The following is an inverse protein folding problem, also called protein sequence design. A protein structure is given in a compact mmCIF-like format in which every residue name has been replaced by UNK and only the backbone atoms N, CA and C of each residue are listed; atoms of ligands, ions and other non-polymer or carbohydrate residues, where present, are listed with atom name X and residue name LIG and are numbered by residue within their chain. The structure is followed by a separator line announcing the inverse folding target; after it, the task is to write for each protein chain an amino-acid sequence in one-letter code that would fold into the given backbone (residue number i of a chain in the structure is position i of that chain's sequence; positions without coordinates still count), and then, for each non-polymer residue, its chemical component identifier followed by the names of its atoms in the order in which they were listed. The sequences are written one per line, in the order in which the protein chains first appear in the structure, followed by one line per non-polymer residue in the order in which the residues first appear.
data_IF_190915685747
#
_entry.id   IF_190915685747
#
_cell.length_a   1.000
_cell.length_b   1.000
_cell.length_c   1.000
_cell.angle_alpha   90.00
_cell.angle_beta   90.00
_cell.angle_gamma   90.00
#
_symmetry.space_group_name_H-M   'P 1'
#
loop_
_entity.id
_entity.type
_entity.pdbx_description
1 polymer ?
#
# COMPACT_ATOMS: atom_id res chain seq x y z
N UNK A 1 11.77 -11.94 5.61
CA UNK A 1 10.06 -12.01 5.12
C UNK A 1 9.67 -13.20 4.32
N UNK A 2 8.79 -13.88 3.91
CA UNK A 2 8.89 -15.24 3.79
C UNK A 2 7.34 -15.25 2.35
N UNK A 3 5.99 -14.42 2.66
CA UNK A 3 5.35 -14.38 2.01
C UNK A 3 4.89 -13.10 1.72
N UNK A 4 4.84 -12.60 0.30
CA UNK A 4 4.03 -11.24 -0.40
C UNK A 4 3.66 -11.41 -1.39
N UNK A 5 2.70 -10.54 -1.61
CA UNK A 5 1.70 -10.59 -3.02
C UNK A 5 1.45 -9.23 -3.19
N UNK A 6 0.94 -8.98 -4.62
CA UNK A 6 0.63 -7.91 -5.39
C UNK A 6 -1.10 -7.80 -5.33
N UNK A 7 -1.87 -7.21 -4.99
CA UNK A 7 -3.13 -6.79 -4.72
C UNK A 7 -3.73 -5.68 -5.45
N UNK A 8 -5.20 -6.21 -5.57
CA UNK A 8 -6.29 -4.52 -5.52
C UNK A 8 -7.04 -4.93 -5.20
N UNK A 9 -7.41 -3.72 -4.37
CA UNK A 9 -9.04 -3.31 -3.09
C UNK A 9 -10.09 -3.38 -3.90
N UNK A 10 -10.67 -4.30 -3.93
CA UNK A 10 -12.28 -4.35 -4.61
C UNK A 10 -12.89 -3.20 -3.99
N UNK A 11 -13.10 -3.22 -2.12
CA UNK A 11 -13.79 -3.09 -1.52
C UNK A 11 -13.67 -3.08 0.27
N UNK A 12 -14.65 -2.94 0.61
CA UNK A 12 -15.03 -3.03 1.69
C UNK A 12 -16.63 -3.40 2.16
N UNK A 13 -16.67 -4.91 2.95
CA UNK A 13 -18.00 -5.35 3.42
C UNK A 13 -17.74 -5.57 4.99
N UNK A 14 -18.78 -6.49 5.10
CA UNK A 14 -18.55 -7.11 6.70
C UNK A 14 -18.95 -8.85 6.77
N UNK A 15 -18.79 -9.28 7.62
CA UNK A 15 -18.38 -10.78 7.81
C UNK A 15 -18.68 -11.25 9.11
N UNK A 16 -19.80 -12.16 9.22
CA UNK A 16 -20.53 -12.27 10.52
C UNK A 16 -19.70 -13.72 10.81
N UNK A 17 -19.00 -13.92 12.23
CA UNK A 17 -18.45 -15.24 12.75
C UNK A 17 -19.56 -15.91 12.73
N UNK A 18 -19.57 -17.57 13.31
CA UNK A 18 -20.15 -18.71 13.70
C UNK A 18 -20.46 -18.15 15.35
N UNK A 19 -19.85 -16.95 16.02
CA UNK A 19 -20.16 -16.63 17.35
C UNK A 19 -21.53 -15.43 16.73
N UNK A 20 -21.95 -15.18 15.95
CA UNK A 20 -22.32 -13.70 15.30
C UNK A 20 -21.59 -12.36 15.15
N UNK A 21 -20.47 -12.39 15.59
CA UNK A 21 -19.81 -11.22 16.13
C UNK A 21 -19.57 -10.95 14.48
N UNK A 22 -20.02 -10.00 14.09
CA UNK A 22 -19.95 -8.80 12.98
C UNK A 22 -18.20 -8.29 12.58
N UNK A 23 -17.58 -8.80 11.95
CA UNK A 23 -15.95 -8.65 11.13
C UNK A 23 -16.19 -7.61 10.12
N UNK A 24 -15.44 -6.42 9.85
CA UNK A 24 -15.70 -5.27 9.55
C UNK A 24 -13.90 -6.33 8.03
N UNK A 25 -14.24 -5.76 7.21
CA UNK A 25 -13.37 -6.93 6.31
C UNK A 25 -13.36 -6.05 5.10
N UNK A 26 -11.83 -5.63 4.26
CA UNK A 26 -11.25 -5.78 3.12
C UNK A 26 -11.04 -6.49 2.30
N UNK A 27 -11.92 -6.50 1.29
CA UNK A 27 -11.65 -6.87 -0.13
C UNK A 27 -10.70 -7.06 -0.83
N UNK A 28 -10.01 -8.24 -1.09
CA UNK A 28 -8.31 -8.02 -2.05
C UNK A 28 -8.93 -8.72 -3.03
N UNK A 29 -8.59 -8.48 -4.08
CA UNK A 29 -7.93 -9.32 -5.38
C UNK A 29 -6.60 -9.71 -5.26
N UNK A 30 -6.26 -10.49 -5.00
CA UNK A 30 -5.12 -11.11 -5.24
C UNK A 30 -4.40 -12.02 -6.17
N UNK A 31 -3.11 -11.86 -6.83
CA UNK A 31 -2.87 -11.69 -8.19
C UNK A 31 -3.88 -12.33 -9.49
N UNK A 32 -3.39 -13.22 -10.57
CA UNK A 32 -2.30 -14.04 -10.02
C UNK A 32 -0.93 -12.93 -10.62
N UNK A 33 -0.29 -13.28 -9.81
CA UNK A 33 0.92 -11.94 -9.75
C UNK A 33 2.26 -13.22 -10.57
N UNK A 34 2.86 -12.46 -11.24
CA UNK A 34 4.11 -13.49 -12.28
C UNK A 34 5.36 -12.90 -12.05
N UNK A 35 6.57 -14.11 -11.64
CA UNK A 35 7.52 -13.62 -11.48
C UNK A 35 8.51 -13.03 -12.49
N UNK A 36 8.75 -11.77 -12.92
CA UNK A 36 9.37 -11.33 -13.90
C UNK A 36 10.86 -11.61 -14.14
N UNK A 37 11.85 -11.59 -12.84
CA UNK A 37 12.84 -11.59 -12.16
C UNK A 37 12.80 -11.97 -11.15
N UNK A 38 14.59 -12.64 -10.74
CA UNK A 38 14.94 -13.33 -9.74
C UNK A 38 16.06 -12.37 -9.28
N UNK A 39 16.91 -12.03 -8.44
CA UNK A 39 17.61 -11.15 -8.35
C UNK A 39 18.44 -11.66 -7.20
N UNK A 40 19.64 -12.06 -7.01
CA UNK A 40 20.87 -12.55 -6.49
C UNK A 40 22.24 -11.93 -5.84
N UNK A 41 22.27 -12.50 -4.76
CA UNK A 41 23.57 -12.06 -4.16
C UNK A 41 24.27 -11.49 -4.96
N UNK A 42 24.85 -12.01 -5.60
CA UNK A 42 26.10 -12.54 -6.91
C UNK A 42 25.85 -11.08 -7.69
N UNK A 43 25.02 -11.15 -8.65
CA UNK A 43 24.58 -10.59 -9.50
C UNK A 43 24.14 -8.58 -9.21
N UNK A 44 23.47 -8.79 -8.04
CA UNK A 44 22.32 -7.40 -8.01
C UNK A 44 22.95 -7.05 -6.65
N UNK A 45 23.86 -7.63 -5.60
CA UNK A 45 23.93 -7.57 -4.23
C UNK A 45 22.87 -7.45 -3.54
N UNK A 46 22.08 -7.95 -3.29
CA UNK A 46 21.19 -8.33 -2.68
C UNK A 46 19.92 -10.09 -3.60
N UNK A 47 19.04 -10.12 -2.73
CA UNK A 47 18.39 -11.52 -2.78
C UNK A 47 17.24 -11.16 -2.64
N UNK A 48 16.26 -10.95 -4.00
CA UNK A 48 14.73 -10.39 -3.99
C UNK A 48 13.76 -11.20 -5.53
N UNK A 49 12.67 -10.94 -5.32
CA UNK A 49 11.94 -11.71 -6.63
C UNK A 49 10.95 -10.61 -7.01
N UNK A 50 11.32 -10.00 -8.18
CA UNK A 50 10.20 -8.97 -8.45
C UNK A 50 9.14 -9.59 -9.75
N UNK A 51 7.51 -9.07 -9.18
CA UNK A 51 6.64 -9.94 -9.20
C UNK A 51 5.98 -8.77 -10.09
N UNK A 52 5.42 -9.03 -11.85
CA UNK A 52 4.24 -8.54 -12.47
C UNK A 52 3.10 -8.69 -11.85
N UNK A 53 1.91 -7.99 -12.10
CA UNK A 53 0.61 -7.81 -12.01
C UNK A 53 -0.07 -6.92 -12.80
N UNK A 54 -1.34 -7.14 -13.51
CA UNK A 54 -2.33 -6.62 -14.01
C UNK A 54 -2.01 -6.57 -15.24
N UNK A 55 -2.55 -6.79 -16.13
CA UNK A 55 -2.49 -7.10 -17.80
C UNK A 55 -2.32 -5.58 -18.16
N UNK A 56 -1.83 -5.09 -19.37
CA UNK A 56 -1.87 -4.29 -19.75
C UNK A 56 -1.65 -4.57 -21.21
N UNK A 57 -2.30 -3.87 -22.33
CA UNK A 57 -2.09 -3.54 -23.69
C UNK A 57 -0.93 -3.14 -23.84
N UNK A 58 -0.16 -3.86 -24.82
CA UNK A 58 1.07 -4.27 -25.67
C UNK A 58 1.58 -2.72 -26.33
N UNK A 59 0.56 -2.12 -26.68
CA UNK A 59 0.17 -1.05 -27.43
C UNK A 59 1.44 0.47 -26.37
N UNK A 60 0.70 -0.20 -24.84
CA UNK A 60 1.02 0.98 -23.79
C UNK A 60 2.64 0.72 -23.33
N UNK A 61 2.93 -0.16 -23.72
CA UNK A 61 4.55 -0.66 -22.82
C UNK A 61 5.58 -0.21 -24.15
N UNK A 62 6.29 0.29 -23.18
CA UNK A 62 7.57 0.80 -23.99
C UNK A 62 8.73 -0.48 -24.77
N UNK A 63 9.59 0.20 -25.64
CA UNK A 63 10.44 -1.23 -25.50
C UNK A 63 11.44 -1.49 -25.11
N UNK A 64 12.31 -0.88 -23.93
CA UNK A 64 13.07 -1.64 -22.73
C UNK A 64 11.84 -2.40 -22.32
N UNK A 65 10.62 -2.02 -21.70
CA UNK A 65 9.73 -2.88 -20.74
C UNK A 65 9.60 -4.33 -21.85
N UNK A 66 9.04 -3.99 -22.91
CA UNK A 66 8.66 -5.48 -23.40
C UNK A 66 10.03 -6.10 -23.42
N UNK A 67 11.01 -5.63 -24.03
CA UNK A 67 12.40 -5.95 -23.53
C UNK A 67 12.78 -7.67 -22.50
N UNK A 68 12.53 -6.21 -21.65
CA UNK A 68 12.36 -7.07 -20.09
C UNK A 68 11.18 -8.39 -19.84
N UNK A 69 10.03 -8.09 -20.58
CA UNK A 69 8.87 -8.82 -20.10
C UNK A 69 9.55 -10.05 -21.19
N UNK A 70 9.88 -10.37 -22.60
CA UNK A 70 10.37 -11.36 -23.44
C UNK A 70 10.97 -11.79 -22.56
N UNK A 71 12.24 -11.28 -22.36
CA UNK A 71 13.23 -11.79 -21.15
C UNK A 71 12.58 -13.18 -20.16
N UNK A 72 11.39 -12.65 -19.50
CA UNK A 72 10.80 -13.20 -18.75
C UNK A 72 10.33 -14.24 -19.38
N UNK A 73 9.55 -14.22 -20.60
CA UNK A 73 8.29 -15.49 -21.05
C UNK A 73 7.32 -14.96 -20.32
N UNK A 74 7.10 -13.52 -20.16
CA UNK A 74 5.80 -13.53 -19.82
C UNK A 74 5.32 -12.10 -20.70
N UNK A 75 3.52 -12.35 -20.41
CA UNK A 75 2.64 -11.21 -21.20
C UNK A 75 3.03 -10.11 -19.84
N UNK A 76 2.87 -8.66 -20.85
CA UNK A 76 3.19 -7.66 -20.22
C UNK A 76 2.18 -7.32 -19.22
N UNK A 77 2.82 -6.59 -17.78
CA UNK A 77 1.69 -6.24 -16.60
C UNK A 77 2.07 -4.97 -16.47
N UNK A 78 1.68 -4.39 -15.40
CA UNK A 78 1.47 -3.17 -15.75
C UNK A 78 2.39 -2.57 -14.41
N UNK A 79 1.61 -3.35 -13.33
CA UNK A 79 2.93 -3.33 -12.18
C UNK A 79 4.15 -4.18 -12.11
N UNK A 80 4.93 -3.63 -11.79
CA UNK A 80 6.47 -4.62 -10.91
C UNK A 80 6.55 -3.94 -9.91
N UNK A 81 7.01 -5.03 -8.99
CA UNK A 81 6.79 -4.58 -7.62
C UNK A 81 8.45 -5.48 -7.27
N UNK A 82 9.35 -5.55 -6.47
CA UNK A 82 10.40 -6.42 -6.16
C UNK A 82 9.74 -6.68 -4.81
N UNK A 83 10.56 -7.90 -3.71
CA UNK A 83 9.82 -7.98 -2.16
C UNK A 83 11.31 -9.04 -2.28
N UNK A 84 11.88 -8.61 -1.50
CA UNK A 84 12.91 -9.11 -0.42
C UNK A 84 12.31 -10.28 0.09
N UNK A 85 12.71 -11.40 -0.20
CA UNK A 85 11.97 -12.63 0.61
C UNK A 85 13.18 -13.45 0.89
N UNK A 86 13.25 -14.24 1.94
CA UNK A 86 14.17 -15.08 2.11
C UNK A 86 14.52 -16.22 1.61
N UNK A 87 13.66 -16.64 0.87
CA UNK A 87 13.65 -17.89 -0.03
C UNK A 87 13.67 -17.69 -1.51
N UNK A 88 14.24 -16.05 -1.77
CA UNK A 88 14.18 -15.67 -3.59
C UNK A 88 14.43 -16.45 -4.19
N UNK A 89 15.08 -17.65 -4.13
CA UNK A 89 16.43 -18.52 -4.95
C UNK A 89 15.03 -19.64 -5.44
N UNK A 90 14.39 -19.69 -4.67
CA UNK A 90 13.02 -20.85 -4.98
C UNK A 90 12.77 -20.44 -5.77
N UNK A 91 12.03 -19.00 -6.36
CA UNK A 91 11.10 -18.85 -7.39
C UNK A 91 11.98 -18.94 -8.83
N UNK A 92 11.15 -19.37 -9.71
CA UNK A 92 11.63 -19.36 -10.82
C UNK A 92 10.84 -18.27 -12.12
N UNK A 93 11.59 -17.97 -12.87
CA UNK A 93 10.81 -17.45 -13.92
C UNK A 93 9.87 -17.50 -14.98
N UNK A 94 8.84 -17.15 -14.93
CA UNK A 94 7.36 -17.50 -15.24
C UNK A 94 6.70 -17.81 -14.09
N UNK A 95 7.24 -17.67 -13.00
CA UNK A 95 6.04 -18.93 -11.99
C UNK A 95 4.78 -17.80 -11.55
N UNK A 96 3.64 -18.14 -11.13
CA UNK A 96 1.95 -17.43 -11.13
C UNK A 96 2.31 -17.78 -9.27
N UNK A 97 2.44 -16.41 -8.59
CA UNK A 97 2.02 -16.44 -7.46
C UNK A 97 0.23 -16.24 -7.06
N UNK A 98 -0.06 -17.05 -6.83
CA UNK A 98 -1.90 -16.64 -6.30
C UNK A 98 -2.39 -16.65 -5.07
N UNK A 99 -3.39 -16.44 -4.78
CA UNK A 99 -3.87 -15.52 -3.01
C UNK A 99 -3.64 -17.33 -2.37
N UNK A 100 -3.53 -18.40 -2.44
CA UNK A 100 -3.05 -19.73 -1.80
C UNK A 100 -1.54 -19.62 -0.94
N UNK A 101 -0.99 -18.39 -1.06
CA UNK A 101 0.43 -17.85 -0.38
C UNK A 101 0.17 -17.69 1.21
N UNK A 102 -1.01 -17.09 0.93
CA UNK A 102 -1.59 -16.99 2.40
C UNK A 102 -2.69 -17.55 3.01
N UNK A 103 -2.90 -18.11 4.16
CA UNK A 103 -4.08 -18.67 4.95
C UNK A 103 -4.65 -17.58 5.87
N UNK A 104 -6.00 -18.45 6.45
CA UNK A 104 -6.80 -17.39 7.26
C UNK A 104 -5.94 -17.42 8.86
N UNK A 105 -6.20 -16.48 9.40
CA UNK A 105 -5.23 -16.61 10.44
C UNK A 105 -3.72 -15.47 10.50
N UNK A 106 -3.38 -15.57 9.12
CA UNK A 106 -2.08 -14.45 9.01
C UNK A 106 -2.28 -13.67 9.54
N UNK A 107 -1.12 -12.99 9.70
CA UNK A 107 -0.98 -11.63 10.27
C UNK A 107 -0.29 -11.12 8.89
N UNK A 108 -0.96 -10.19 8.31
CA UNK A 108 -0.29 -9.19 6.72
C UNK A 108 -0.22 -7.84 7.43
N UNK A 109 1.12 -7.21 6.82
CA UNK A 109 0.70 -5.91 6.43
C UNK A 109 0.91 -5.44 5.09
N UNK A 110 0.10 -4.55 4.76
CA UNK A 110 -0.86 -3.71 3.89
C UNK A 110 -0.31 -2.09 3.26
N UNK A 111 0.43 -2.52 2.50
CA UNK A 111 1.13 -1.42 2.18
C UNK A 111 0.58 -0.82 0.62
N UNK A 112 0.05 0.72 0.50
CA UNK A 112 -0.83 1.21 -0.56
C UNK A 112 -0.60 3.14 -0.75
N UNK A 113 -0.93 3.39 -2.01
CA UNK A 113 -1.31 4.91 -1.61
C UNK A 113 -2.62 5.34 -1.07
N UNK A 114 -2.38 6.27 0.47
CA UNK A 114 -3.13 6.90 0.32
C UNK A 114 -4.09 7.79 -0.04
N UNK A 115 -5.71 7.81 0.22
CA UNK A 115 -6.40 8.99 -0.53
C UNK A 115 -5.82 10.15 -0.25
N UNK A 116 -5.93 10.74 -1.69
CA UNK A 116 -5.54 12.06 -1.87
C UNK A 116 -6.39 13.09 -1.23
N UNK A 117 -5.72 14.44 -0.43
CA UNK A 117 -6.71 15.36 0.35
C UNK A 117 -6.46 16.92 -0.37
N UNK A 118 -5.64 16.68 -1.14
CA UNK A 118 -5.41 17.91 -1.72
C UNK A 118 -4.46 18.86 -0.82
N UNK A 119 -4.45 20.18 -1.25
CA UNK A 119 -3.67 21.44 -0.43
C UNK A 119 -4.64 21.28 1.23
N UNK A 120 -4.24 21.15 2.06
CA UNK A 120 -4.80 20.94 3.68
C UNK A 120 -4.11 22.63 4.36
N UNK A 121 -5.17 23.19 5.20
CA UNK A 121 -4.83 23.83 6.17
C UNK A 121 -3.76 23.21 7.47
N UNK A 122 -3.27 23.59 7.94
CA UNK A 122 -2.39 23.50 9.44
C UNK A 122 -3.16 22.70 10.25
N UNK A 123 -4.22 23.23 10.51
CA UNK A 123 -5.45 21.86 11.30
C UNK A 123 -5.96 20.96 10.89
N UNK A 124 -6.42 20.59 9.26
CA UNK A 124 -6.81 19.27 9.06
C UNK A 124 -5.77 18.76 9.11
N UNK A 125 -4.65 19.08 8.28
CA UNK A 125 -2.93 18.75 8.15
C UNK A 125 -2.49 17.88 9.01
N UNK A 126 -2.48 18.41 10.96
CA UNK A 126 -1.32 18.06 11.44
C UNK A 126 -2.27 18.23 12.97
N UNK A 127 -3.02 18.26 12.93
CA UNK A 127 -4.35 18.08 14.00
C UNK A 127 -4.48 19.81 15.11
N UNK A 128 -4.16 20.52 14.82
CA UNK A 128 -4.33 21.86 15.25
C UNK A 128 -5.23 22.11 15.62
N UNK A 129 -5.50 23.03 16.76
CA UNK A 129 -6.78 23.63 17.19
C UNK A 129 -7.30 24.65 16.35
N UNK A 130 -8.50 24.85 16.04
CA UNK A 130 -9.14 26.30 15.39
C UNK A 130 -9.42 27.65 16.91
N UNK A 131 -9.35 28.46 16.36
CA UNK A 131 -9.62 29.29 17.02
C UNK A 131 -11.39 29.61 17.43
N UNK A 132 -12.08 30.25 18.24
CA UNK A 132 -13.48 30.43 18.99
C UNK A 132 -13.81 30.88 17.21
N UNK A 133 -15.16 30.01 17.56
CA UNK A 133 -16.02 30.33 16.27
C UNK A 133 -17.65 31.31 16.73
N UNK A 134 -17.29 32.09 17.77
CA UNK A 134 -18.16 32.64 18.32
C UNK A 134 -17.69 33.92 19.02
N UNK A 135 -18.47 34.77 19.43
CA UNK A 135 -17.96 35.89 20.44
C UNK A 135 -17.12 36.78 19.44
N UNK A 136 -17.26 37.43 18.65
CA UNK A 136 -16.78 38.40 17.29
C UNK A 136 -15.40 37.64 16.79
N UNK A 137 -15.01 36.79 17.09
CA UNK A 137 -13.69 36.08 16.93
C UNK A 137 -13.79 36.33 14.89
N UNK A 138 -12.66 36.55 14.82
CA UNK A 138 -12.78 36.59 12.94
C UNK A 138 -11.12 35.28 12.70
N UNK A 139 -10.91 34.73 14.12
CA UNK A 139 -9.60 33.54 14.06
C UNK A 139 -10.37 32.35 13.89
N UNK A 140 -10.61 31.61 13.07
CA UNK A 140 -11.56 30.35 12.46
C UNK A 140 -10.41 28.96 12.40
N UNK A 141 -9.85 29.48 11.31
CA UNK A 141 -9.19 28.22 10.83
C UNK A 141 -7.94 28.99 10.25
N UNK A 142 -6.83 29.68 10.85
CA UNK A 142 -5.44 29.80 10.93
C UNK A 142 -4.44 29.06 11.40
N UNK A 143 -3.98 29.36 10.24
CA UNK A 143 -2.57 28.66 11.01
C UNK A 143 -1.50 29.05 11.90
N UNK A 144 -1.92 30.16 12.62
CA UNK A 144 -1.22 30.63 14.34
C UNK A 144 -0.13 31.50 13.38
N UNK A 145 0.59 32.03 15.10
CA UNK A 145 1.84 32.59 14.80
C UNK A 145 3.02 32.07 14.24
N UNK A 146 4.04 32.19 13.37
CA UNK A 146 4.75 31.74 13.27
C UNK A 146 6.77 31.80 13.70
N UNK A 147 6.40 32.48 15.12
CA UNK A 147 7.31 32.62 15.84
C UNK A 147 7.39 34.12 16.50
N UNK A 148 8.39 34.24 17.20
CA UNK A 148 8.98 35.60 17.53
C UNK A 148 9.55 36.24 16.79
N UNK A 149 9.62 38.34 16.71
CA UNK A 149 9.91 38.63 15.68
C UNK A 149 11.52 38.63 15.46
N UNK A 150 12.88 39.73 16.48
CA UNK A 150 13.27 39.78 16.85
C UNK A 150 14.39 38.60 16.82
N UNK A 151 14.11 37.58 18.25
CA UNK A 151 14.88 36.39 18.39
C UNK A 151 13.78 35.54 18.03
N UNK A 152 13.78 34.45 17.18
CA UNK A 152 15.48 33.62 16.49
C UNK A 152 15.12 34.63 15.46
N UNK A 153 14.30 35.61 14.89
CA UNK A 153 14.55 36.40 13.09
C UNK A 153 14.11 35.51 12.50
N UNK A 154 13.74 33.84 12.62
CA UNK A 154 13.50 33.39 11.52
C UNK A 154 12.28 32.49 12.03
N UNK A 155 11.50 31.34 10.98
CA UNK A 155 10.47 30.36 11.28
C UNK A 155 11.37 28.84 11.66
N UNK A 156 11.46 28.07 12.73
CA UNK A 156 12.15 27.41 12.84
C UNK A 156 11.68 25.70 12.11
N UNK A 157 12.79 25.16 11.50
CA UNK A 157 12.40 24.08 10.28
C UNK A 157 11.64 23.00 11.21
N UNK A 158 10.72 22.22 10.25
CA UNK A 158 9.95 21.23 11.24
C UNK A 158 8.12 22.09 11.73
N UNK A 159 8.55 23.65 11.71
CA UNK A 159 6.99 23.85 11.85
C UNK A 159 5.57 23.23 10.73
N UNK A 160 4.63 23.15 11.36
CA UNK A 160 3.59 22.40 10.70
C UNK A 160 2.79 23.70 10.06
N UNK A 161 3.01 23.44 8.78
CA UNK A 161 2.18 24.57 8.04
C UNK A 161 1.42 24.05 6.87
N UNK A 162 0.49 24.41 6.26
CA UNK A 162 -0.38 23.99 5.02
C UNK A 162 0.42 23.37 4.28
N UNK A 163 0.01 22.53 3.35
CA UNK A 163 0.54 21.89 2.36
C UNK A 163 -0.23 20.68 1.54
N UNK A 164 0.20 19.77 0.93
CA UNK A 164 -0.47 18.75 0.38
C UNK A 164 -0.62 17.85 1.49
N UNK A 165 -1.85 17.17 1.13
CA UNK A 165 -1.79 15.76 2.24
C UNK A 165 -2.58 14.88 1.74
N UNK A 166 -2.26 13.84 2.02
CA UNK A 166 -2.60 12.39 1.42
C UNK A 166 -1.66 11.72 0.10
N UNK A 167 -2.45 10.88 -0.42
CA UNK A 167 -1.55 10.19 -1.63
C UNK A 167 -0.21 9.80 -1.55
N UNK A 168 -0.10 9.24 0.04
CA UNK A 168 1.47 8.94 0.43
C UNK A 168 1.65 7.72 0.36
N UNK A 169 2.58 6.78 0.71
CA UNK A 169 2.53 5.80 1.32
C UNK A 169 2.30 5.20 2.28
N UNK A 170 1.52 4.58 3.02
CA UNK A 170 1.18 4.33 4.25
C UNK A 170 0.97 2.55 4.03
N UNK A 171 1.30 2.03 5.76
CA UNK A 171 1.00 0.75 5.85
C UNK A 171 0.53 0.61 7.06
N UNK A 172 -0.74 -0.31 7.04
CA UNK A 172 -1.24 -0.91 7.74
C UNK A 172 -0.58 -1.75 8.52
N UNK A 173 -0.83 -2.20 9.57
CA UNK A 173 0.58 -3.51 9.90
C UNK A 173 -0.43 -4.37 10.50
N UNK A 174 0.05 -5.58 11.07
CA UNK A 174 -0.57 -6.73 11.54
C UNK A 174 -2.25 -6.69 11.46
N UNK A 175 -2.47 -6.86 10.48
CA UNK A 175 -3.72 -6.84 10.22
C UNK A 175 -3.80 -8.31 9.83
N UNK A 176 -5.66 -8.86 10.26
CA UNK A 176 -5.40 -10.25 10.20
C UNK A 176 -6.19 -10.97 8.47
N UNK A 177 -5.68 -11.89 8.35
CA UNK A 177 -6.84 -12.54 7.18
C UNK A 177 -7.75 -13.48 7.62
N UNK A 178 -8.90 -13.41 7.24
CA UNK A 178 -10.03 -13.58 7.61
C UNK A 178 -10.11 -14.73 6.57
N UNK A 179 -10.38 -14.55 5.56
CA UNK A 179 -10.68 -15.97 4.69
C UNK A 179 -9.53 -15.42 3.33
N UNK A 180 -9.50 -16.83 2.91
CA UNK A 180 -9.07 -17.21 1.17
C UNK A 180 -9.86 -18.11 0.66
N UNK A 181 -9.77 -17.44 -0.94
CA UNK A 181 -10.79 -18.01 -1.82
C UNK A 181 -10.07 -18.11 -3.06
N UNK A 182 -8.66 -18.95 -2.91
CA UNK A 182 -8.07 -19.31 -4.07
C UNK A 182 -9.08 -19.59 -5.50
N UNK A 183 -10.02 -19.80 -5.49
CA UNK A 183 -10.57 -19.99 -6.70
C UNK A 183 -10.78 -18.58 -7.63
N UNK A 184 -11.29 -17.79 -6.79
CA UNK A 184 -11.63 -16.36 -7.13
C UNK A 184 -10.63 -15.13 -7.21
N UNK A 185 -9.05 -15.66 -6.69
CA UNK A 185 -7.78 -15.32 -5.51
C UNK A 185 -8.34 -14.07 -5.54
N UNK A 186 -9.28 -14.16 -4.27
CA UNK A 186 -9.51 -13.05 -2.86
C UNK A 186 -9.03 -13.70 -1.47
N UNK A 187 -8.71 -12.15 -1.21
CA UNK A 187 -8.44 -12.31 0.89
C UNK A 187 -8.96 -11.11 1.04
N UNK A 188 -9.54 -11.38 2.20
CA UNK A 188 -10.13 -11.00 3.05
C UNK A 188 -9.38 -11.07 4.45
N UNK A 189 -9.25 -9.73 4.69
CA UNK A 189 -8.34 -8.56 5.67
C UNK A 189 -8.97 -7.76 6.21
N UNK A 190 -8.96 -8.01 7.65
CA UNK A 190 -9.85 -7.46 8.56
C UNK A 190 -9.59 -5.86 9.01
N UNK A 191 -10.55 -5.37 8.90
CA UNK A 191 -9.94 -3.91 9.05
C UNK A 191 -9.66 -3.01 7.70
N UNK A 192 -9.82 -1.64 8.00
CA UNK A 192 -9.24 -1.16 6.82
C UNK A 192 -8.25 -1.06 6.04
N UNK A 193 -8.21 -1.36 4.89
CA UNK A 193 -6.60 -1.46 4.30
C UNK A 193 -6.76 0.09 3.49
N UNK A 194 -5.84 0.90 3.32
CA UNK A 194 -4.98 2.21 2.69
C UNK A 194 -5.49 2.43 1.16
N UNK A 195 -5.91 3.51 0.70
CA UNK A 195 -6.46 3.33 -0.80
C UNK A 195 -7.26 4.18 -0.85
N UNK A 196 -7.97 4.02 -2.44
CA UNK A 196 -9.60 3.88 -2.73
C UNK A 196 -9.69 2.81 -3.40
N UNK A 197 -10.99 2.46 -4.26
CA UNK A 197 -11.21 1.04 -4.53
C UNK A 197 -10.28 1.23 -5.73
N UNK A 198 -10.25 -0.28 -6.48
CA UNK A 198 -9.14 -0.34 -7.43
C UNK A 198 -7.53 0.24 -7.28
N UNK A 199 -7.11 0.20 -6.19
CA UNK A 199 -5.69 1.04 -5.87
C UNK A 199 -4.91 0.10 -5.80
N UNK A 200 -3.57 -0.44 -6.24
CA UNK A 200 -2.58 -1.32 -5.62
C UNK A 200 -2.48 -1.41 -4.53
N UNK A 201 -2.29 -2.44 -4.33
CA UNK A 201 -1.63 -2.79 -2.20
C UNK A 201 -0.81 -3.90 -1.80
N UNK A 202 0.11 -3.98 -1.82
CA UNK A 202 1.55 -4.88 -1.70
C UNK A 202 1.01 -5.15 -0.34
N UNK A 203 0.72 -6.67 0.11
CA UNK A 203 0.56 -7.51 1.21
C UNK A 203 2.03 -8.25 1.41
N UNK A 204 2.26 -7.96 2.41
CA UNK A 204 3.19 -8.86 2.91
C UNK A 204 3.05 -9.70 4.30
N UNK A 205 3.60 -10.49 4.23
CA UNK A 205 3.94 -11.19 6.14
C UNK A 205 3.84 -10.38 7.00
N UNK A 206 3.71 -10.21 8.19
CA UNK A 206 3.89 -8.98 9.25
C UNK A 206 5.01 -9.25 10.09
N UNK A 207 5.94 -8.05 10.17
CA UNK A 207 7.40 -8.14 11.17
C UNK A 207 6.95 -8.28 12.34
N UNK A 208 5.44 -7.79 12.78
CA UNK A 208 5.70 -7.73 14.35
C UNK A 208 4.49 -8.66 14.83
N UNK A 209 4.10 -9.71 13.66
CA UNK A 209 3.22 -11.00 13.96
C UNK A 209 4.01 -12.05 15.18
#
# INVERSE_FOLDING_TARGET
MKKAILTTKVGMTQVFSEDGVLTPVTVLQAGPCVVTQVKTVENDGYSAVQVGFGDIREKLVNKPKKGHFAKAGVTAKRFLKEFRLEDAESYTLGQEIKADVFAAGDKVDATAKSKGKGFQGAIKRHGQSRGPMAHGSKYHRHAGSNGSATTPGRVFKGKHMPGHMGAVRVTGQNLEVVSVDAEKNLILVKGAVPGPKNSLVMLKESVKA
#
